data_IF_389615598073
#
_entry.id   IF_389615598073
#
_cell.length_a   1.000
_cell.length_b   1.000
_cell.length_c   1.000
_cell.angle_alpha   90.00
_cell.angle_beta   90.00
_cell.angle_gamma   90.00
#
_symmetry.space_group_name_H-M   'P 1'
#
loop_
_entity.id
_entity.type
_entity.pdbx_description
1 polymer ?
#
# COMPACT_ATOMS: atom_id res chain seq x y z
N UNK A 1 14.73 -5.27 37.35
CA UNK A 1 14.50 -4.69 36.30
C UNK A 1 14.08 -5.15 34.44
N UNK A 2 14.03 -6.22 34.47
CA UNK A 2 12.93 -7.12 33.85
C UNK A 2 11.41 -6.82 34.21
N UNK A 3 11.42 -6.98 35.24
CA UNK A 3 9.59 -6.55 35.55
C UNK A 3 8.97 -5.49 35.28
N UNK A 4 10.01 -3.60 34.97
CA UNK A 4 9.68 -2.87 34.45
C UNK A 4 10.10 -2.98 32.91
N UNK A 5 10.12 -3.40 32.39
CA UNK A 5 10.16 -3.94 30.93
C UNK A 5 9.16 -4.59 30.74
N UNK A 6 8.26 -5.53 31.15
CA UNK A 6 6.99 -6.55 31.14
C UNK A 6 5.87 -5.04 31.55
N UNK A 7 6.14 -4.53 32.74
CA UNK A 7 4.93 -3.16 32.71
C UNK A 7 4.89 -2.13 31.79
N UNK A 8 6.34 -1.93 30.90
CA UNK A 8 6.26 -1.25 29.66
C UNK A 8 5.45 -1.69 28.91
N UNK A 9 5.67 -3.12 28.15
CA UNK A 9 5.11 -3.70 27.49
C UNK A 9 3.63 -3.63 27.95
N UNK A 10 3.15 -3.74 29.15
CA UNK A 10 2.23 -4.10 29.22
C UNK A 10 1.14 -2.56 29.14
N UNK A 11 2.16 -1.14 29.62
CA UNK A 11 1.21 0.10 29.51
C UNK A 11 1.68 -0.08 28.28
N UNK A 12 2.37 0.03 27.20
CA UNK A 12 2.28 0.65 25.92
C UNK A 12 1.10 -0.83 25.13
N UNK A 13 0.82 -1.96 24.83
CA UNK A 13 -0.59 -2.38 24.86
C UNK A 13 -1.21 -1.90 25.45
N UNK A 14 -1.59 -1.60 26.40
CA UNK A 14 -3.04 -0.93 27.04
C UNK A 14 -3.12 0.28 25.66
N UNK A 15 -2.07 1.25 25.76
CA UNK A 15 -1.98 2.50 25.00
C UNK A 15 -2.50 2.44 23.75
N UNK A 16 -1.80 1.56 23.19
CA UNK A 16 -1.97 1.18 21.45
C UNK A 16 -3.61 0.48 21.32
N UNK A 17 -3.78 -0.05 22.60
CA UNK A 17 -5.50 -0.87 22.25
C UNK A 17 -6.21 -0.15 22.77
N UNK A 18 -6.39 0.64 23.54
CA UNK A 18 -7.12 1.88 24.25
C UNK A 18 -7.11 3.55 23.56
N UNK A 19 -6.12 3.38 23.45
CA UNK A 19 -5.67 5.44 23.05
C UNK A 19 -5.77 5.58 21.04
N UNK A 20 -5.19 4.52 20.70
CA UNK A 20 -5.14 4.09 19.46
C UNK A 20 -6.96 4.04 19.02
N UNK A 21 -7.59 4.98 17.77
CA UNK A 21 -8.47 4.52 17.65
C UNK A 21 -7.88 3.41 16.28
N UNK A 22 -8.29 2.13 16.29
CA UNK A 22 -7.71 0.95 15.24
C UNK A 22 -9.14 1.33 14.60
N UNK A 23 -8.66 1.70 13.34
CA UNK A 23 -10.14 2.09 12.19
C UNK A 23 -10.37 0.22 12.13
N UNK A 24 -11.84 0.29 12.13
CA UNK A 24 -12.42 -1.09 12.22
C UNK A 24 -12.16 -1.71 11.00
N UNK A 25 -12.14 -3.24 11.25
CA UNK A 25 -10.96 -3.75 10.08
C UNK A 25 -11.73 -4.15 8.73
N UNK A 26 -13.02 -3.80 8.67
CA UNK A 26 -13.37 -3.15 7.57
C UNK A 26 -13.13 -1.99 6.80
N UNK A 27 -12.30 -0.72 7.67
CA UNK A 27 -12.37 0.03 7.02
C UNK A 27 -10.77 0.18 6.57
N UNK A 28 -9.81 -0.97 7.14
CA UNK A 28 -8.11 -1.27 6.78
C UNK A 28 -8.67 -2.08 5.27
N UNK A 29 -9.67 -2.83 4.88
CA UNK A 29 -9.43 -3.61 3.69
C UNK A 29 -10.28 -2.71 2.77
N UNK A 30 -11.03 -1.88 3.48
CA UNK A 30 -11.71 -0.51 2.28
C UNK A 30 -10.60 -0.14 1.39
N UNK A 31 -9.36 0.75 2.59
CA UNK A 31 -8.75 1.65 2.01
C UNK A 31 -6.81 0.53 1.24
N UNK A 32 -7.27 -0.96 1.76
CA UNK A 32 -6.32 -2.04 0.52
C UNK A 32 -6.79 -2.25 -0.22
N UNK A 33 -8.06 -2.06 -0.57
CA UNK A 33 -8.99 -2.50 -1.73
C UNK A 33 -8.70 -1.33 -2.74
N UNK A 34 -8.76 0.26 -2.32
CA UNK A 34 -8.47 1.51 -3.06
C UNK A 34 -7.19 1.26 -3.86
N UNK A 35 -6.34 1.23 -2.75
CA UNK A 35 -4.69 1.24 -2.96
C UNK A 35 -4.29 -0.13 -4.02
N UNK A 36 -5.22 -1.02 -3.85
CA UNK A 36 -5.30 -2.26 -5.05
C UNK A 36 -5.59 -2.03 -6.32
N UNK A 37 -6.71 -1.52 -6.53
CA UNK A 37 -7.15 -0.82 -7.66
C UNK A 37 -6.70 0.29 -7.88
N UNK A 38 -5.93 1.35 -7.51
CA UNK A 38 -5.37 1.97 -8.01
C UNK A 38 -3.76 1.83 -8.41
N UNK A 39 -3.54 0.56 -7.78
CA UNK A 39 -2.05 -0.24 -8.44
C UNK A 39 -2.46 -1.16 -10.23
N UNK A 40 -3.43 -1.37 -9.88
CA UNK A 40 -4.28 -1.91 -11.17
C UNK A 40 -4.57 -1.06 -12.06
N UNK A 41 -4.76 0.00 -12.17
CA UNK A 41 -4.90 1.14 -13.49
C UNK A 41 -3.80 1.67 -13.53
N UNK A 42 -2.80 2.01 -12.56
CA UNK A 42 -1.29 2.11 -13.16
C UNK A 42 -0.55 1.33 -13.68
N UNK A 43 -0.72 0.16 -13.58
CA UNK A 43 -0.29 -1.02 -13.86
C UNK A 43 -0.82 -1.22 -15.99
N UNK A 44 -2.22 -0.64 -16.18
CA UNK A 44 -2.89 -0.80 -17.06
C UNK A 44 -2.11 0.55 -17.90
N UNK A 45 -2.51 1.88 -17.48
CA UNK A 45 -1.28 2.97 -17.92
C UNK A 45 -0.01 1.96 -18.47
N UNK A 46 1.17 2.02 -17.55
CA UNK A 46 2.22 1.83 -18.17
C UNK A 46 2.22 0.58 -18.94
N UNK A 47 1.57 -0.66 -19.30
CA UNK A 47 1.84 -1.20 -20.78
C UNK A 47 1.06 -0.58 -21.88
N UNK A 48 0.07 0.50 -21.83
CA UNK A 48 0.00 1.50 -22.78
C UNK A 48 1.13 1.97 -23.36
N UNK A 49 1.34 2.51 -22.35
CA UNK A 49 2.98 3.32 -22.44
C UNK A 49 3.73 2.53 -23.37
N UNK A 50 4.25 1.36 -22.43
CA UNK A 50 4.90 0.62 -22.95
C UNK A 50 4.95 -0.04 -24.65
N UNK A 51 3.83 -0.17 -24.79
CA UNK A 51 2.81 -0.60 -26.28
C UNK A 51 3.40 0.99 -27.27
N UNK A 52 2.95 2.21 -27.24
CA UNK A 52 2.70 3.27 -27.77
C UNK A 52 4.52 3.26 -27.98
N UNK A 53 5.30 3.47 -27.01
CA UNK A 53 6.65 3.43 -26.96
C UNK A 53 7.19 2.54 -27.99
N UNK A 54 7.36 1.50 -28.15
CA UNK A 54 7.50 0.06 -29.11
C UNK A 54 7.08 0.45 -30.28
N UNK A 55 5.74 0.95 -30.51
CA UNK A 55 5.19 0.73 -31.72
C UNK A 55 5.75 2.48 -32.51
N UNK A 56 5.79 3.40 -31.47
CA UNK A 56 7.08 4.85 -31.87
C UNK A 56 7.81 4.41 -32.58
N UNK A 57 8.78 3.23 -31.89
CA UNK A 57 10.21 3.44 -32.04
C UNK A 57 10.07 2.60 -33.64
N UNK A 58 9.20 1.03 -33.61
CA UNK A 58 9.29 0.49 -34.93
C UNK A 58 8.49 1.55 -36.11
N UNK A 59 8.10 2.78 -35.75
CA UNK A 59 7.31 3.48 -36.93
C UNK A 59 8.29 4.34 -37.08
N UNK A 60 9.27 5.11 -36.47
CA UNK A 60 10.40 6.19 -36.65
C UNK A 60 11.58 5.42 -36.88
N UNK A 61 11.83 4.40 -36.83
CA UNK A 61 13.23 3.68 -37.52
C UNK A 61 12.74 2.52 -38.15
N UNK A 62 12.47 2.53 -39.44
CA UNK A 62 12.08 1.68 -40.20
C UNK A 62 13.24 1.54 -40.83
N UNK A 63 14.37 1.13 -40.30
CA UNK A 63 15.80 1.00 -40.82
C UNK A 63 16.51 -0.08 -39.90
#
# INVERSE_FOLDING_TARGET
>A
MFKKFLDYCKNCYDELAHKTTWPTRAELTHSAMIVLSASLIIAVVVFVFDFISQHVMNFIYPS
#
